data_IF_957586471433
#
_entry.id   IF_957586471433
#
_cell.length_a   1.000
_cell.length_b   1.000
_cell.length_c   1.000
_cell.angle_alpha   90.00
_cell.angle_beta   90.00
_cell.angle_gamma   90.00
#
_symmetry.space_group_name_H-M   'P 1'
#
loop_
_entity.id
_entity.type
_entity.pdbx_description
1 polymer ?
#
# COMPACT_ATOMS: atom_id res chain seq x y z
N UNK A 1 -13.32 -19.36 -9.32
CA UNK A 1 -13.28 -17.92 -9.52
C UNK A 1 -12.36 -17.54 -8.03
N UNK A 2 -11.17 -16.69 -9.03
CA UNK A 2 -10.07 -16.31 -7.89
C UNK A 2 -10.02 -15.01 -7.84
N UNK A 3 -10.13 -14.43 -6.30
CA UNK A 3 -10.78 -13.25 -5.99
C UNK A 3 -9.75 -11.82 -6.09
N UNK A 4 -8.39 -12.32 -6.81
CA UNK A 4 -7.72 -11.15 -7.06
C UNK A 4 -6.73 -10.20 -5.65
N UNK A 5 -7.33 -11.27 -4.66
CA UNK A 5 -6.73 -10.63 -3.00
C UNK A 5 -5.12 -11.15 -3.56
N UNK A 6 -4.85 -10.02 -2.94
CA UNK A 6 -2.69 -10.42 -2.74
C UNK A 6 -2.57 -10.38 -1.41
N UNK A 7 -1.38 -11.18 -1.10
CA UNK A 7 -0.91 -10.67 0.40
C UNK A 7 -0.17 -9.74 0.49
N UNK A 8 -0.48 -9.10 1.95
CA UNK A 8 0.63 -8.06 1.93
C UNK A 8 1.90 -8.50 2.73
N UNK A 9 2.68 -8.12 1.77
CA UNK A 9 4.20 -8.18 2.01
C UNK A 9 5.12 -7.73 2.80
N UNK A 10 4.18 -5.98 3.09
CA UNK A 10 4.99 -4.84 3.99
C UNK A 10 3.70 -3.87 3.97
N UNK A 11 3.41 -3.59 5.32
CA UNK A 11 3.08 -2.50 5.85
C UNK A 11 3.80 -2.00 6.53
N UNK A 12 3.66 -0.43 5.97
CA UNK A 12 4.72 0.38 6.95
C UNK A 12 3.77 1.78 6.84
N UNK A 13 3.68 2.64 8.23
CA UNK A 13 3.71 3.93 8.36
C UNK A 13 4.46 4.96 8.38
N UNK A 14 4.89 5.59 8.01
CA UNK A 14 5.93 6.96 8.29
C UNK A 14 4.78 7.94 9.00
N UNK A 15 5.62 8.13 10.67
CA UNK A 15 5.15 9.44 11.35
C UNK A 15 5.46 10.30 11.42
N UNK A 16 6.47 10.77 10.48
CA UNK A 16 6.81 12.35 10.05
C UNK A 16 5.86 12.68 8.99
N UNK A 17 5.77 11.98 7.69
CA UNK A 17 5.00 12.29 6.44
C UNK A 17 3.43 11.87 7.08
N UNK A 18 3.35 11.39 7.64
CA UNK A 18 1.58 10.81 7.78
C UNK A 18 1.27 9.89 6.58
N UNK A 19 2.17 8.92 5.72
CA UNK A 19 1.98 8.18 4.40
C UNK A 19 1.98 6.66 5.01
N UNK A 20 1.15 5.74 4.67
CA UNK A 20 1.24 4.56 4.13
C UNK A 20 1.96 3.82 3.24
N UNK A 21 2.58 3.29 3.51
CA UNK A 21 3.47 2.08 2.36
C UNK A 21 2.96 0.91 2.23
N UNK A 22 2.12 0.12 1.23
CA UNK A 22 1.47 -1.02 1.29
C UNK A 22 2.57 -1.65 0.02
N UNK A 23 2.95 -3.15 0.33
CA UNK A 23 3.77 -3.68 -0.90
C UNK A 23 2.74 -5.30 -0.79
N UNK A 24 1.80 -5.56 -2.06
CA UNK A 24 0.70 -6.98 -2.10
C UNK A 24 1.59 -7.73 -2.82
N UNK A 25 1.46 -8.92 -3.24
CA UNK A 25 1.73 -9.74 -4.01
C UNK A 25 3.09 -9.77 -4.70
N UNK A 26 3.32 -9.48 -5.88
CA UNK A 26 4.89 -9.29 -6.69
C UNK A 26 5.01 -8.13 -7.11
N UNK A 27 3.83 -7.24 -7.39
CA UNK A 27 4.00 -6.14 -8.15
C UNK A 27 3.41 -4.89 -8.29
N UNK A 28 2.23 -5.26 -6.69
CA UNK A 28 1.57 -3.91 -6.23
C UNK A 28 2.45 -3.29 -5.21
N UNK A 29 2.63 -1.98 -5.44
CA UNK A 29 3.13 -1.34 -4.69
C UNK A 29 1.80 0.23 -4.49
N UNK A 30 1.64 0.24 -3.54
CA UNK A 30 0.48 2.20 -2.91
C UNK A 30 1.07 2.45 -1.93
N UNK A 31 0.89 3.55 -2.03
CA UNK A 31 0.83 4.87 -0.96
C UNK A 31 -0.61 5.15 -0.46
N UNK A 32 -0.55 5.25 0.30
CA UNK A 32 -1.66 6.18 0.82
C UNK A 32 -0.90 7.44 1.78
N UNK A 33 -1.16 8.42 0.50
CA UNK A 33 -0.31 9.68 1.57
C UNK A 33 -1.53 10.03 2.51
N UNK A 34 -0.86 11.49 3.46
CA UNK A 34 -1.72 11.92 4.85
C UNK A 34 -2.99 12.58 4.75
N UNK A 35 -3.39 13.08 2.89
CA UNK A 35 -4.63 13.21 3.02
C UNK A 35 -5.81 12.32 3.24
N UNK A 36 -5.42 11.30 2.29
CA UNK A 36 -6.47 9.91 2.06
C UNK A 36 -6.51 9.77 1.11
N UNK A 37 -5.62 10.34 -0.34
CA UNK A 37 -5.20 9.72 -1.78
C UNK A 37 -4.93 8.81 -1.78
N UNK A 38 -4.73 7.56 -2.37
CA UNK A 38 -4.21 6.73 -2.87
C UNK A 38 -3.23 6.52 -3.98
N UNK A 39 -1.98 6.26 -4.18
CA UNK A 39 -1.30 6.17 -5.69
C UNK A 39 -0.67 5.14 -5.63
N UNK A 40 -0.90 4.52 -7.08
CA UNK A 40 0.23 3.29 -7.42
C UNK A 40 1.45 3.60 -7.57
N UNK A 41 2.30 3.11 -7.08
CA UNK A 41 3.79 3.64 -7.68
C UNK A 41 4.62 2.38 -8.94
#
# INVERSE_FOLDING_TARGET
MSNCYQDIHLFRFDDQTGEVYILAGEEIEIIVLSNGIWEFL
#
